data_IF_944075773994
#
_entry.id   IF_944075773994
#
_cell.length_a   1.000
_cell.length_b   1.000
_cell.length_c   1.000
_cell.angle_alpha   90.00
_cell.angle_beta   90.00
_cell.angle_gamma   90.00
#
_symmetry.space_group_name_H-M   'P 1'
#
loop_
_entity.id
_entity.type
_entity.pdbx_description
1 polymer ?
#
# COMPACT_ATOMS: atom_id res chain seq x y z
N UNK A 1 12.02 20.32 6.22
CA UNK A 1 12.26 19.21 7.81
C UNK A 1 12.42 18.27 6.29
N UNK A 2 14.32 17.64 6.75
CA UNK A 2 14.95 16.40 6.09
C UNK A 2 13.85 15.27 6.71
N UNK A 3 13.52 14.72 6.39
CA UNK A 3 13.29 13.25 6.67
C UNK A 3 14.05 12.73 7.23
N UNK A 4 13.46 11.92 8.88
CA UNK A 4 14.14 11.25 9.77
C UNK A 4 14.82 10.13 8.90
N UNK A 5 16.03 9.74 9.53
CA UNK A 5 16.56 8.31 9.07
C UNK A 5 16.04 7.55 9.21
N UNK A 6 14.75 6.80 9.87
CA UNK A 6 13.88 5.83 10.17
C UNK A 6 12.49 6.17 8.79
N UNK A 7 12.26 7.22 8.95
CA UNK A 7 11.10 7.62 7.39
C UNK A 7 11.99 7.28 6.15
N UNK A 8 13.16 7.58 6.16
CA UNK A 8 13.73 6.95 4.66
C UNK A 8 14.03 5.18 4.91
N UNK A 9 13.89 4.52 5.78
CA UNK A 9 14.11 3.21 6.27
C UNK A 9 13.39 2.28 5.73
N UNK A 10 12.10 3.17 6.79
CA UNK A 10 10.83 2.39 6.03
C UNK A 10 10.26 2.84 4.82
N UNK A 11 10.76 3.86 4.23
CA UNK A 11 10.28 3.68 2.94
C UNK A 11 10.85 3.15 1.96
N UNK A 12 12.43 2.96 2.47
CA UNK A 12 13.10 1.97 1.44
C UNK A 12 12.52 0.56 1.54
N UNK A 13 12.22 0.29 2.69
CA UNK A 13 11.66 -1.26 3.23
C UNK A 13 10.31 -1.50 2.35
N UNK A 14 9.39 -0.56 2.57
CA UNK A 14 8.36 -0.56 1.60
C UNK A 14 8.13 -0.94 0.31
N UNK A 15 9.11 -0.11 -0.50
CA UNK A 15 9.50 0.05 -1.93
C UNK A 15 10.04 -1.55 -2.00
N UNK A 16 10.96 -2.09 -1.31
CA UNK A 16 11.77 -3.06 -1.32
C UNK A 16 10.33 -4.60 -1.52
N UNK A 17 9.84 -4.49 -0.50
CA UNK A 17 8.41 -5.53 -0.45
C UNK A 17 7.52 -5.08 -1.59
N UNK A 18 7.20 -3.77 -1.91
CA UNK A 18 6.26 -4.22 -3.49
C UNK A 18 6.69 -4.48 -4.38
N UNK A 19 8.33 -4.06 -4.89
CA UNK A 19 9.11 -4.86 -5.17
C UNK A 19 9.05 -6.23 -6.23
N UNK A 20 8.97 -6.83 -4.62
CA UNK A 20 8.54 -8.35 -4.90
C UNK A 20 7.30 -8.25 -4.89
N UNK A 21 6.04 -7.18 -5.15
CA UNK A 21 5.01 -7.96 -5.69
C UNK A 21 4.48 -7.72 -6.98
N UNK A 22 5.97 -7.23 -7.60
CA UNK A 22 5.72 -6.70 -9.32
C UNK A 22 5.34 -4.92 -9.38
N UNK A 23 5.32 -4.29 -8.40
CA UNK A 23 5.77 -2.84 -8.85
C UNK A 23 7.05 -2.33 -8.96
N UNK A 24 8.14 -2.92 -9.20
CA UNK A 24 8.84 -2.77 -9.90
C UNK A 24 9.55 -3.80 -10.43
N UNK A 25 10.23 -3.55 -11.51
CA UNK A 25 11.30 -4.74 -12.11
C UNK A 25 12.19 -5.18 -11.41
N UNK A 26 12.49 -5.06 -10.85
CA UNK A 26 13.73 -5.83 -9.96
C UNK A 26 14.02 -5.91 -8.66
N UNK A 27 13.47 -6.81 -7.58
CA UNK A 27 13.48 -6.25 -6.08
C UNK A 27 14.84 -6.70 -5.87
N UNK A 28 15.30 -5.58 -4.74
CA UNK A 28 16.56 -5.19 -4.22
C UNK A 28 17.23 -6.62 -3.10
N UNK A 29 15.82 -7.48 -2.85
CA UNK A 29 15.78 -8.25 -1.58
C UNK A 29 14.57 -9.38 -1.63
N UNK A 30 14.70 -10.48 -0.95
CA UNK A 30 13.89 -11.12 -0.72
C UNK A 30 13.65 -11.20 0.59
N UNK A 31 11.80 -10.81 0.94
CA UNK A 31 11.59 -10.90 2.55
C UNK A 31 10.29 -11.95 2.60
N UNK A 32 10.18 -12.17 3.65
CA UNK A 32 8.55 -12.91 3.81
C UNK A 32 7.58 -11.60 3.74
N UNK A 33 7.47 -10.71 4.03
CA UNK A 33 6.63 -10.12 4.70
C UNK A 33 5.65 -9.75 3.56
N UNK A 34 6.11 -9.49 2.49
CA UNK A 34 5.32 -9.57 1.17
C UNK A 34 4.54 -10.09 1.13
N UNK A 35 4.34 -11.55 1.45
CA UNK A 35 3.22 -12.26 1.26
C UNK A 35 1.74 -12.29 2.31
N UNK A 36 1.92 -11.01 2.98
CA UNK A 36 0.60 -10.28 3.63
C UNK A 36 -0.02 -8.89 3.09
N UNK A 37 -0.41 -8.63 1.54
CA UNK A 37 -0.65 -7.35 1.21
C UNK A 37 -1.78 -6.61 1.47
N UNK A 38 -2.25 -7.12 2.39
CA UNK A 38 -3.28 -6.29 3.28
C UNK A 38 -2.21 -5.58 4.64
N UNK A 39 -1.52 -6.15 5.02
CA UNK A 39 -0.64 -5.45 6.17
C UNK A 39 0.27 -4.95 5.19
N UNK A 40 0.55 -4.77 4.50
CA UNK A 40 1.55 -4.64 3.64
C UNK A 40 0.91 -3.02 3.25
N UNK A 41 -0.56 -3.06 2.69
CA UNK A 41 -0.74 -1.85 2.19
C UNK A 41 -1.18 -0.79 3.39
N UNK A 42 -1.42 -1.25 4.76
CA UNK A 42 -1.55 -0.64 5.88
C UNK A 42 -0.44 0.04 6.61
N UNK A 43 0.95 -0.74 6.16
CA UNK A 43 2.04 -0.01 6.28
C UNK A 43 2.08 1.16 6.10
N UNK A 44 2.00 0.70 4.32
CA UNK A 44 2.72 1.59 3.25
C UNK A 44 1.86 2.89 3.60
N UNK A 45 0.19 2.91 3.73
CA UNK A 45 -0.42 4.28 3.69
C UNK A 45 0.01 5.25 4.88
N UNK A 46 0.66 4.52 6.04
CA UNK A 46 1.53 5.47 6.71
C UNK A 46 2.79 6.20 6.64
N UNK A 47 3.52 5.26 6.01
CA UNK A 47 4.58 5.65 5.71
C UNK A 47 5.05 6.59 4.36
N UNK A 48 4.16 6.19 3.16
CA UNK A 48 4.17 6.73 2.35
C UNK A 48 3.41 7.87 2.10
N UNK A 49 3.18 8.73 3.12
CA UNK A 49 2.44 10.04 3.38
C UNK A 49 3.88 10.89 3.15
N UNK A 50 5.39 10.36 2.95
CA UNK A 50 6.66 11.19 3.13
C UNK A 50 6.69 10.66 1.40
N UNK A 51 5.98 9.70 0.05
CA UNK A 51 6.59 9.87 -1.01
C UNK A 51 5.43 9.84 -1.90
N UNK A 52 4.68 10.93 -2.66
CA UNK A 52 3.58 10.53 -3.24
C UNK A 52 3.43 9.55 -4.04
N UNK A 53 4.42 9.08 -4.88
CA UNK A 53 5.09 8.05 -5.86
C UNK A 53 4.77 6.93 -5.33
N UNK A 54 4.96 6.25 -3.90
CA UNK A 54 4.50 5.23 -3.27
C UNK A 54 3.32 4.92 -3.48
N UNK A 55 2.67 5.94 -3.10
CA UNK A 55 1.16 6.36 -2.96
C UNK A 55 0.60 5.86 -3.79
N UNK A 56 0.86 6.52 -5.27
CA UNK A 56 0.72 6.51 -6.34
C UNK A 56 0.27 4.61 -7.04
N UNK A 57 1.63 4.45 -6.77
CA UNK A 57 1.85 2.61 -7.00
C UNK A 57 1.20 2.24 -6.35
N UNK A 58 0.81 1.97 -4.87
CA UNK A 58 0.36 1.42 -3.89
C UNK A 58 -1.43 1.19 -4.24
N UNK A 59 -2.07 2.27 -4.76
CA UNK A 59 -3.25 2.46 -5.53
C UNK A 59 -3.56 1.85 -6.53
N UNK A 60 -2.82 1.93 -7.44
CA UNK A 60 -2.61 1.05 -8.91
C UNK A 60 -2.67 0.03 -8.60
N UNK A 61 -1.70 -0.99 -8.01
CA UNK A 61 -1.62 -2.28 -7.48
C UNK A 61 -2.79 -2.65 -6.73
N UNK A 62 -3.50 -2.16 -6.18
CA UNK A 62 -5.11 -2.43 -5.39
C UNK A 62 -5.87 -2.51 -6.10
N UNK A 63 -6.05 -1.72 -7.57
CA UNK A 63 -7.04 -1.43 -8.12
C UNK A 63 -6.86 -2.90 -9.23
N UNK A 64 -5.67 -3.18 -9.55
CA UNK A 64 -4.91 -4.25 -10.70
C UNK A 64 -5.36 -5.66 -9.51
N UNK A 65 -5.27 -5.79 -8.30
CA UNK A 65 -5.66 -6.55 -7.41
C UNK A 65 -6.44 -7.06 -6.88
N UNK A 66 -7.39 -6.04 -6.47
CA UNK A 66 -8.72 -6.10 -5.89
C UNK A 66 -9.48 -7.47 -5.65
N UNK A 67 -9.31 -7.93 -6.37
CA UNK A 67 -10.12 -9.48 -6.15
C UNK A 67 -9.24 -10.31 -5.11
N UNK A 68 -7.67 -9.85 -5.04
CA UNK A 68 -7.01 -10.76 -3.74
C UNK A 68 -7.09 -9.76 -2.56
N UNK A 69 -8.08 -8.50 -2.40
CA UNK A 69 -7.94 -8.29 -1.01
C UNK A 69 -9.16 -8.44 -0.07
N UNK A 70 -9.07 -8.28 0.70
CA UNK A 70 -10.11 -8.68 1.98
C UNK A 70 -10.56 -7.36 2.68
N UNK A 71 -11.56 -6.36 2.35
CA UNK A 71 -11.97 -5.16 2.76
C UNK A 71 -11.91 -5.57 3.69
N UNK A 72 -12.06 -6.72 4.91
CA UNK A 72 -12.36 -7.18 6.35
C UNK A 72 -11.05 -7.02 6.91
N UNK A 73 -9.59 -7.30 6.27
CA UNK A 73 -8.68 -7.88 6.97
C UNK A 73 -8.28 -6.31 7.36
N UNK A 74 -8.28 -5.66 5.91
CA UNK A 74 -7.89 -4.31 5.55
C UNK A 74 -8.47 -3.10 6.98
N UNK A 75 -9.53 -3.12 7.11
CA UNK A 75 -10.35 -2.77 8.15
C UNK A 75 -9.99 -3.25 9.74
N UNK A 76 -9.88 -4.51 10.26
CA UNK A 76 -9.25 -5.22 10.67
C UNK A 76 -8.18 -5.15 11.55
N UNK A 77 -7.45 -4.38 10.55
CA UNK A 77 -5.52 -4.10 10.96
C UNK A 77 -5.32 -3.03 11.45
N UNK A 78 -6.46 -1.59 10.71
CA UNK A 78 -5.97 -0.40 11.49
C UNK A 78 -6.47 -0.25 12.77
N UNK A 79 -5.38 0.22 13.62
CA UNK A 79 -5.50 0.19 15.16
C UNK A 79 -6.07 1.95 15.28
N UNK A 80 -5.46 2.93 14.90
CA UNK A 80 -5.96 4.12 14.85
C UNK A 80 -7.01 5.23 14.36
N UNK A 81 -8.09 5.43 14.32
CA UNK A 81 -9.13 6.32 13.53
C UNK A 81 -8.55 6.96 12.33
N UNK A 82 -7.35 7.57 12.34
CA UNK A 82 -6.90 8.02 11.05
C UNK A 82 -6.42 6.65 10.06
N UNK A 83 -6.01 5.97 10.46
CA UNK A 83 -5.85 4.32 9.72
C UNK A 83 -6.91 4.20 8.90
N UNK A 84 -8.17 4.04 9.72
CA UNK A 84 -9.59 3.90 9.62
C UNK A 84 -10.13 4.62 8.23
N UNK A 85 -9.67 6.04 8.87
CA UNK A 85 -10.28 7.17 7.33
C UNK A 85 -9.39 6.90 6.30
N UNK A 86 -8.06 6.62 6.00
CA UNK A 86 -7.22 6.33 5.24
C UNK A 86 -7.80 5.31 4.07
N UNK A 87 -7.44 4.21 4.60
CA UNK A 87 -7.68 3.21 4.05
C UNK A 87 -9.19 2.94 3.98
N UNK A 88 -10.36 3.67 4.53
CA UNK A 88 -11.89 4.52 3.91
C UNK A 88 -11.61 5.07 2.78
N UNK A 89 -10.99 6.29 2.99
CA UNK A 89 -10.55 6.87 1.50
C UNK A 89 -10.25 5.87 0.06
N UNK A 90 -9.00 5.10 0.49
CA UNK A 90 -8.46 4.17 -0.35
C UNK A 90 -9.70 3.32 -1.24
N UNK A 91 -10.28 2.80 0.05
CA UNK A 91 -11.49 1.84 -0.68
C UNK A 91 -12.55 2.69 -1.17
N UNK A 92 -13.01 4.04 -0.74
CA UNK A 92 -13.52 4.73 -1.83
C UNK A 92 -13.28 4.84 -2.89
N UNK A 93 -11.85 5.24 -3.11
CA UNK A 93 -11.29 5.21 -4.66
C UNK A 93 -11.36 4.13 -5.80
N UNK A 94 -11.21 3.24 -4.69
CA UNK A 94 -11.17 1.97 -5.70
C UNK A 94 -12.69 1.90 -6.65
N UNK A 95 -13.65 1.47 -5.34
CA UNK A 95 -15.01 1.80 -5.82
C UNK A 95 -15.48 2.35 -6.77
N UNK A 96 -14.62 3.79 -6.61
CA UNK A 96 -14.95 5.12 -7.77
C UNK A 96 -14.17 4.65 -9.17
N UNK A 97 -13.01 4.13 -8.98
CA UNK A 97 -12.60 3.61 -10.52
C UNK A 97 -13.05 2.25 -11.09
N UNK A 98 -13.69 1.32 -10.16
CA UNK A 98 -14.33 0.02 -11.06
C UNK A 98 -15.12 0.42 -12.18
N UNK A 99 -16.01 1.23 -11.97
CA UNK A 99 -16.43 1.50 -13.44
C UNK A 99 -15.50 1.47 -14.78
N UNK A 100 -14.44 2.44 -15.24
CA UNK A 100 -13.82 2.42 -15.54
C UNK A 100 -12.16 0.68 -16.14
N UNK A 101 -12.25 0.01 -15.30
CA UNK A 101 -11.56 -1.00 -15.02
C UNK A 101 -11.61 -2.14 -15.89
N UNK A 102 -12.78 -2.47 -16.16
CA UNK A 102 -13.60 -3.80 -17.45
C UNK A 102 -14.08 -2.86 -18.51
N UNK A 103 -13.36 -2.83 -19.54
CA UNK A 103 -13.31 -2.97 -20.79
C UNK A 103 -11.92 -3.30 -20.92
#
# INVERSE_FOLDING_TARGET
MEPSTLSQLLLSFAWDEWSQMGILAAPRTQSPWAQDPEALIVFSLEVARADPRLFDELLDWMLLNESLLSVRRLRSMCIEDTDGALIGAALAWLAHQRPRARL
#
